data_IF_396600075357
#
_entry.id   IF_396600075357
#
_cell.length_a   1.000
_cell.length_b   1.000
_cell.length_c   1.000
_cell.angle_alpha   90.00
_cell.angle_beta   90.00
_cell.angle_gamma   90.00
#
_symmetry.space_group_name_H-M   'P 1'
#
loop_
_entity.id
_entity.type
_entity.pdbx_description
1 polymer ?
#
# COMPACT_ATOMS: atom_id res chain seq x y z
N UNK A 1 -20.44 -5.82 21.27
CA UNK A 1 -19.49 -6.15 19.49
C UNK A 1 -20.38 -6.37 18.83
N UNK A 2 -20.68 -5.62 17.48
CA UNK A 2 -21.66 -6.31 16.54
C UNK A 2 -21.36 -7.66 15.61
N UNK A 3 -22.36 -7.69 14.67
CA UNK A 3 -21.90 -9.07 14.32
C UNK A 3 -20.83 -9.23 13.60
N UNK A 4 -19.75 -10.22 12.77
CA UNK A 4 -19.50 -10.32 11.94
C UNK A 4 -19.69 -9.69 10.48
N UNK A 5 -21.08 -9.75 10.35
CA UNK A 5 -21.98 -9.14 8.99
C UNK A 5 -22.02 -7.39 8.97
N UNK A 6 -22.18 -7.20 10.62
CA UNK A 6 -22.35 -5.93 10.42
C UNK A 6 -21.09 -5.20 10.37
N UNK A 7 -20.21 -5.55 10.81
CA UNK A 7 -18.94 -5.28 10.59
C UNK A 7 -18.27 -4.81 9.40
N UNK A 8 -18.37 -5.85 8.14
CA UNK A 8 -18.20 -5.84 6.84
C UNK A 8 -18.99 -5.17 6.38
N UNK A 9 -20.38 -4.75 6.70
CA UNK A 9 -21.31 -3.56 6.19
C UNK A 9 -20.30 -2.27 6.61
N UNK A 10 -20.05 -2.41 7.71
CA UNK A 10 -19.57 -1.08 8.48
C UNK A 10 -18.46 -0.31 7.33
N UNK A 11 -17.54 -1.40 7.35
CA UNK A 11 -16.20 -1.39 6.46
C UNK A 11 -16.80 -0.65 4.53
N UNK A 12 -17.63 -1.55 3.75
CA UNK A 12 -17.53 -1.22 2.97
C UNK A 12 -18.38 0.47 2.46
N UNK A 13 -19.39 0.58 3.44
CA UNK A 13 -19.62 1.77 3.79
C UNK A 13 -19.48 3.04 4.00
N UNK A 14 -18.24 2.99 4.98
CA UNK A 14 -17.75 3.74 5.48
C UNK A 14 -16.21 4.13 5.41
N UNK A 15 -15.61 3.04 4.74
CA UNK A 15 -13.65 3.43 4.32
C UNK A 15 -14.28 3.78 2.64
N UNK A 16 -13.65 4.81 2.74
CA UNK A 16 -13.61 5.52 1.25
C UNK A 16 -11.68 5.42 0.90
N UNK A 17 -11.33 4.91 -0.16
CA UNK A 17 -10.17 5.19 -0.78
C UNK A 17 -9.98 7.05 -1.17
N UNK A 18 -10.08 7.54 -1.36
CA UNK A 18 -10.11 9.11 -1.37
C UNK A 18 -10.19 9.96 -0.25
N UNK A 19 -11.08 9.34 0.44
CA UNK A 19 -10.95 10.24 2.18
C UNK A 19 -9.76 9.48 2.92
N UNK A 20 -9.57 8.75 2.96
CA UNK A 20 -7.79 7.65 3.40
C UNK A 20 -6.99 8.47 3.03
N UNK A 21 -7.13 8.30 1.47
CA UNK A 21 -6.10 9.36 1.07
C UNK A 21 -5.36 10.75 1.42
N UNK A 22 -6.36 11.04 1.28
CA UNK A 22 -6.60 12.97 2.27
C UNK A 22 -5.92 12.70 3.54
N UNK A 23 -6.48 11.72 3.97
CA UNK A 23 -6.30 11.76 5.18
C UNK A 23 -4.78 11.62 6.24
N UNK A 24 -4.08 10.62 4.79
CA UNK A 24 -3.02 10.08 5.31
C UNK A 24 -1.95 11.59 5.12
N UNK A 25 -2.28 12.00 3.00
CA UNK A 25 -1.61 13.44 3.00
C UNK A 25 -1.72 14.39 4.19
N UNK A 26 -3.02 15.15 4.81
CA UNK A 26 -3.32 15.84 5.37
C UNK A 26 -2.14 15.54 6.55
N UNK A 27 -1.78 14.01 7.32
CA UNK A 27 -1.25 14.13 8.19
C UNK A 27 0.01 13.68 7.82
N UNK A 28 0.25 13.57 6.65
CA UNK A 28 2.23 12.85 6.16
C UNK A 28 2.82 13.30 7.02
N UNK A 29 3.11 14.82 7.71
CA UNK A 29 4.19 14.88 8.23
C UNK A 29 4.78 14.79 9.75
N UNK A 30 3.53 14.20 10.17
CA UNK A 30 2.80 13.57 11.61
C UNK A 30 3.15 11.75 11.14
N UNK A 31 2.32 10.85 10.34
CA UNK A 31 3.07 9.81 10.34
C UNK A 31 4.00 9.24 9.35
N UNK A 32 4.99 9.77 9.21
CA UNK A 32 6.38 10.01 7.74
C UNK A 32 7.16 9.27 8.89
N UNK A 33 7.31 9.08 9.83
CA UNK A 33 8.32 8.16 10.68
C UNK A 33 7.94 7.38 10.51
N UNK A 34 6.24 6.54 10.73
CA UNK A 34 6.09 4.71 10.66
C UNK A 34 6.19 4.45 9.42
N UNK A 35 5.74 5.05 8.15
CA UNK A 35 6.00 5.13 7.19
C UNK A 35 7.66 4.87 6.65
N UNK A 36 8.51 5.28 6.86
CA UNK A 36 9.45 5.72 6.81
C UNK A 36 10.08 3.95 7.58
N UNK A 37 9.88 3.80 8.59
CA UNK A 37 10.65 2.37 9.85
C UNK A 37 10.09 1.25 8.69
N UNK A 38 8.36 1.33 8.07
CA UNK A 38 7.72 0.14 7.81
C UNK A 38 8.54 0.26 6.35
N UNK A 39 8.70 0.85 5.35
CA UNK A 39 9.86 0.81 4.31
C UNK A 39 11.16 0.72 4.17
N UNK A 40 11.49 1.26 5.37
CA UNK A 40 12.94 -0.02 5.77
C UNK A 40 12.87 -0.97 6.17
N UNK A 41 11.98 -1.41 7.05
CA UNK A 41 11.96 -2.80 7.12
C UNK A 41 11.47 -3.92 6.43
N UNK A 42 10.56 -3.46 5.42
CA UNK A 42 10.42 -3.98 4.05
C UNK A 42 11.46 -4.29 2.84
N UNK A 43 12.29 -3.31 3.16
CA UNK A 43 13.40 -2.85 2.31
C UNK A 43 14.52 -4.19 2.78
N UNK A 44 14.66 -4.12 4.02
CA UNK A 44 16.00 -5.25 4.95
C UNK A 44 15.24 -6.74 4.64
N UNK A 45 14.22 -6.73 4.53
CA UNK A 45 13.43 -8.00 4.26
C UNK A 45 13.94 -8.54 3.17
N UNK A 46 13.36 -8.16 2.55
CA UNK A 46 13.23 -8.74 0.92
C UNK A 46 14.86 -8.17 0.26
N UNK A 47 15.84 -7.25 1.02
CA UNK A 47 16.66 -7.01 0.18
C UNK A 47 18.00 -8.24 0.64
N UNK A 48 17.01 -9.01 2.00
CA UNK A 48 18.31 -9.70 3.07
C UNK A 48 18.00 -11.17 2.02
N UNK A 49 17.10 -11.38 1.08
CA UNK A 49 16.85 -12.62 0.08
C UNK A 49 17.09 -13.97 0.72
N UNK A 50 16.10 -13.74 2.21
CA UNK A 50 15.62 -14.69 2.71
C UNK A 50 14.11 -15.53 2.56
N UNK A 51 13.41 -14.48 2.14
CA UNK A 51 12.12 -14.95 1.23
C UNK A 51 12.30 -14.74 -0.18
N UNK A 52 12.35 -15.73 -1.05
CA UNK A 52 12.25 -15.80 -2.05
C UNK A 52 11.23 -16.56 -2.78
N UNK A 53 10.61 -16.16 -4.03
CA UNK A 53 9.82 -16.72 -4.92
C UNK A 53 9.19 -16.10 -5.82
N UNK A 54 8.40 -16.88 -6.66
CA UNK A 54 7.54 -16.15 -7.81
C UNK A 54 6.48 -15.64 -7.96
N UNK A 55 5.61 -15.42 -6.56
CA UNK A 55 4.56 -14.72 -6.42
C UNK A 55 4.48 -14.33 -4.60
N UNK A 56 4.20 -13.00 -4.63
CA UNK A 56 3.52 -12.53 -3.05
C UNK A 56 2.35 -12.02 -3.38
N UNK A 57 1.27 -12.23 -1.94
CA UNK A 57 0.23 -11.92 -1.85
C UNK A 57 0.15 -10.81 -0.65
N UNK A 58 -0.48 -9.68 -0.91
CA UNK A 58 -0.21 -8.37 0.10
C UNK A 58 -2.01 -8.86 0.61
N UNK A 59 -1.87 -8.68 1.90
CA UNK A 59 -3.44 -9.21 2.59
C UNK A 59 -3.67 -7.74 3.18
N UNK A 60 -4.67 -6.90 2.83
CA UNK A 60 -5.25 -5.73 3.20
C UNK A 60 -4.24 -4.72 2.83
N UNK A 61 -4.31 -4.94 1.39
CA UNK A 61 -3.57 -3.41 0.54
C UNK A 61 -4.09 -1.96 1.29
N UNK A 62 -5.56 -1.96 1.44
CA UNK A 62 -6.46 -0.52 1.26
C UNK A 62 -6.19 -0.13 0.00
N UNK A 63 -6.47 1.33 -0.62
CA UNK A 63 -5.64 1.48 -1.91
C UNK A 63 -4.12 2.01 -1.74
N UNK A 64 -3.80 1.40 -0.97
CA UNK A 64 -2.08 1.75 -1.28
C UNK A 64 -1.14 0.80 -1.82
N UNK A 65 -0.17 1.51 -2.35
CA UNK A 65 0.74 1.07 -3.31
C UNK A 65 2.12 0.79 -2.65
N UNK A 66 2.61 1.35 -1.89
CA UNK A 66 3.79 1.75 -1.36
C UNK A 66 4.48 0.51 -0.69
N UNK A 67 3.43 0.03 -0.08
CA UNK A 67 4.84 -1.15 0.88
C UNK A 67 4.69 -2.53 0.42
N UNK A 68 4.23 -2.15 -1.24
CA UNK A 68 4.70 -3.61 -2.65
C UNK A 68 5.96 -2.68 -3.34
N UNK A 69 6.53 -1.80 -2.87
CA UNK A 69 7.51 -1.14 -4.04
C UNK A 69 8.74 -1.93 -3.82
N UNK A 70 9.36 -2.12 -2.56
CA UNK A 70 10.94 -2.26 -2.89
C UNK A 70 10.59 -4.00 -2.79
N UNK A 71 9.44 -4.67 -2.54
CA UNK A 71 9.11 -6.26 -2.97
C UNK A 71 9.05 -6.46 -4.56
N UNK A 72 8.61 -5.60 -5.51
CA UNK A 72 8.36 -5.52 -6.50
C UNK A 72 9.54 -5.84 -7.53
N UNK A 73 10.69 -5.15 -7.00
CA UNK A 73 12.34 -5.81 -7.79
C UNK A 73 12.85 -7.30 -6.95
N UNK A 74 12.06 -7.44 -6.48
CA UNK A 74 12.14 -9.66 -6.35
C UNK A 74 10.98 -10.52 -6.49
N UNK A 75 9.93 -9.95 -6.70
CA UNK A 75 8.39 -10.96 -6.53
C UNK A 75 7.97 -10.42 -7.90
N UNK A 76 8.56 -11.16 -9.38
CA UNK A 76 7.62 -10.57 -10.08
C UNK A 76 6.30 -10.89 -10.47
N UNK A 77 5.27 -11.87 -9.60
CA UNK A 77 4.17 -11.36 -9.50
C UNK A 77 3.85 -10.42 -7.99
N UNK A 78 2.91 -9.76 -7.90
CA UNK A 78 2.33 -9.48 -6.88
C UNK A 78 0.98 -9.29 -6.94
N UNK A 79 -0.07 -9.94 -5.98
CA UNK A 79 -1.13 -9.95 -5.70
C UNK A 79 -1.96 -9.40 -4.34
N UNK A 80 -2.06 -7.98 -4.73
CA UNK A 80 -2.99 -7.05 -3.26
C UNK A 80 -4.19 -7.93 -3.30
N UNK A 81 -4.92 -7.67 -2.27
CA UNK A 81 -6.15 -8.40 -1.68
C UNK A 81 -6.73 -7.46 -0.67
N UNK A 82 -7.60 -7.15 -0.89
CA UNK A 82 -8.69 -6.20 -0.38
C UNK A 82 -10.20 -5.96 -0.36
N UNK A 83 -10.61 -6.38 0.98
CA UNK A 83 -12.15 -6.85 1.25
C UNK A 83 -13.02 -5.37 0.80
N UNK A 84 -12.75 -4.16 0.58
CA UNK A 84 -13.53 -2.65 0.24
C UNK A 84 -13.63 -2.76 -1.27
N UNK A 85 -14.72 -3.04 -1.74
CA UNK A 85 -14.66 -2.76 -3.31
C UNK A 85 -13.83 -1.45 -3.81
N UNK A 86 -14.09 -0.61 -3.36
CA UNK A 86 -13.61 0.67 -3.12
C UNK A 86 -12.53 1.47 -3.17
N UNK A 87 -11.70 0.78 -2.59
CA UNK A 87 -10.17 0.10 -2.43
C UNK A 87 -9.76 -0.78 -3.63
N UNK A 88 -9.83 -1.76 -3.92
CA UNK A 88 -9.63 -2.41 -5.04
C UNK A 88 -10.04 -1.75 -6.36
N UNK A 89 -10.76 -1.03 -6.79
CA UNK A 89 -11.14 -0.24 -8.22
C UNK A 89 -10.01 1.10 -7.34
N UNK A 90 -9.81 1.60 -6.96
CA UNK A 90 -8.52 2.29 -6.68
C UNK A 90 -7.56 2.14 -7.49
N UNK A 91 -6.74 0.81 -6.41
CA UNK A 91 -5.17 -0.23 -6.97
C UNK A 91 -5.75 -0.03 -8.60
N UNK A 92 -7.12 -0.40 -8.93
CA UNK A 92 -7.12 -1.05 -10.75
C UNK A 92 -7.04 0.33 -11.41
N UNK A 93 -7.53 1.19 -10.61
CA UNK A 93 -7.29 2.75 -11.59
C UNK A 93 -5.32 2.80 -11.65
N UNK A 94 -4.99 2.29 -10.17
CA UNK A 94 -4.22 2.99 -10.58
C UNK A 94 -2.88 1.94 -11.36
N UNK A 95 -3.03 0.79 -11.28
CA UNK A 95 -2.53 0.07 -12.35
C UNK A 95 -2.53 0.62 -13.32
N UNK A 96 -3.89 1.20 -14.20
CA UNK A 96 -4.13 1.43 -15.38
C UNK A 96 -3.80 3.29 -15.53
N UNK A 97 -2.66 3.36 -14.89
CA UNK A 97 -2.70 5.17 -14.86
C UNK A 97 -3.51 6.25 -15.03
N UNK A 98 -4.50 5.92 -14.40
CA UNK A 98 -6.11 6.65 -14.50
C UNK A 98 -6.47 7.18 -12.74
N UNK A 99 -5.27 6.59 -12.14
CA UNK A 99 -5.77 6.67 -10.69
C UNK A 99 -5.78 8.43 -10.26
N UNK A 100 -7.17 8.67 -9.51
CA UNK A 100 -6.65 10.25 -9.17
C UNK A 100 -6.14 10.43 -7.82
N UNK A 101 -5.55 9.33 -7.08
CA UNK A 101 -5.08 9.11 -6.28
C UNK A 101 -3.40 9.37 -6.01
N UNK A 102 -2.89 10.41 -5.94
CA UNK A 102 -1.02 10.60 -5.95
C UNK A 102 -0.54 10.03 -4.55
N UNK A 103 0.34 8.98 -5.14
CA UNK A 103 1.51 8.40 -4.10
C UNK A 103 3.28 8.68 -3.94
N UNK A 104 2.87 9.37 -5.06
CA UNK A 104 4.45 9.86 -5.09
C UNK A 104 5.01 9.91 -3.63
N UNK A 105 4.74 11.46 -2.78
CA UNK A 105 5.55 11.13 -1.65
C UNK A 105 5.31 9.99 -0.66
N UNK A 106 4.92 8.66 -1.01
CA UNK A 106 5.24 7.53 -0.21
C UNK A 106 5.88 6.74 -0.73
N UNK A 107 5.67 6.98 -2.03
CA UNK A 107 6.88 6.04 -3.33
C UNK A 107 8.14 6.53 -2.96
N UNK A 108 8.38 7.71 -2.42
CA UNK A 108 9.41 8.36 -2.50
C UNK A 108 10.31 8.05 -1.36
N UNK A 109 9.74 7.19 -0.76
CA UNK A 109 10.37 6.80 0.80
C UNK A 109 11.16 5.49 0.64
N UNK A 110 10.46 4.36 -0.38
CA UNK A 110 11.10 3.46 -0.94
C UNK A 110 12.57 3.36 -1.81
N UNK A 111 11.93 4.32 -2.56
CA UNK A 111 12.62 4.96 -3.43
C UNK A 111 14.63 5.49 -3.06
N UNK A 112 14.22 6.28 -2.04
CA UNK A 112 15.25 6.73 -1.55
C UNK A 112 16.05 5.57 -0.70
N UNK A 113 15.46 4.57 -0.60
CA UNK A 113 16.24 3.29 0.03
C UNK A 113 16.85 2.43 -0.48
N UNK A 114 16.68 2.88 -1.85
CA UNK A 114 16.61 1.81 -2.78
C UNK A 114 17.82 2.84 -3.64
N UNK A 115 18.64 4.28 -3.29
CA UNK A 115 19.59 4.96 -3.92
C UNK A 115 19.09 5.12 -5.29
N UNK A 116 17.91 5.09 -5.71
CA UNK A 116 17.03 5.45 -6.76
C UNK A 116 17.15 7.79 -6.84
N UNK A 117 18.18 7.67 -7.85
CA UNK A 117 17.78 9.15 -8.07
C UNK A 117 17.27 9.32 -9.31
N UNK A 118 15.81 10.45 -8.94
CA UNK A 118 14.97 10.38 -9.72
C UNK A 118 15.46 11.70 -11.05
#
# INVERSE_FOLDING_TARGET
MGSEDDMKKNFNENLKAIEYHKELNDNLKRITIYYELTSSFIYDVVKSRRFEGEKLLEIGSGATVHNIASASAYFPIIVQSEFVEDNREALKDWLKGNSPLDWSDFLSMPARLEDFKG
#
